data_IF_832581261293
#
_entry.id   IF_832581261293
#
_cell.length_a   1.000
_cell.length_b   1.000
_cell.length_c   1.000
_cell.angle_alpha   90.00
_cell.angle_beta   90.00
_cell.angle_gamma   90.00
#
_symmetry.space_group_name_H-M   'P 1'
#
loop_
_entity.id
_entity.type
_entity.pdbx_description
1 polymer ?
#
# COMPACT_ATOMS: atom_id res chain seq x y z
N UNK A 1 -46.46 -15.00 16.48
CA UNK A 1 -45.47 -15.04 16.31
C UNK A 1 -44.93 -14.19 14.84
N UNK A 2 -43.57 -13.83 15.29
CA UNK A 2 -42.44 -13.46 14.15
C UNK A 2 -42.32 -14.46 13.85
N UNK A 3 -42.60 -14.24 12.36
CA UNK A 3 -41.48 -14.83 10.87
C UNK A 3 -40.51 -14.10 10.52
N UNK A 4 -39.42 -15.20 10.73
CA UNK A 4 -38.10 -14.56 10.21
C UNK A 4 -37.92 -14.59 8.54
N UNK A 5 -38.12 -13.20 8.08
CA UNK A 5 -38.66 -13.58 6.77
C UNK A 5 -37.31 -12.83 5.85
N UNK A 6 -36.17 -13.92 6.04
CA UNK A 6 -35.02 -13.47 5.49
C UNK A 6 -34.85 -14.28 3.69
N UNK A 7 -36.27 -14.09 2.85
CA UNK A 7 -36.50 -14.03 2.00
C UNK A 7 -37.48 -13.39 1.37
N UNK A 8 -38.09 -12.41 1.59
CA UNK A 8 -38.88 -11.50 1.36
C UNK A 8 -38.79 -11.11 -0.06
N UNK A 9 -37.88 -11.15 -1.05
CA UNK A 9 -37.57 -10.92 -2.13
C UNK A 9 -37.85 -11.91 -3.20
N UNK A 10 -37.51 -13.15 -2.41
CA UNK A 10 -37.93 -14.75 -3.64
C UNK A 10 -39.87 -14.56 -3.90
N UNK A 11 -40.35 -13.79 -3.06
CA UNK A 11 -41.66 -13.16 -3.88
C UNK A 11 -41.54 -12.75 -5.11
N UNK A 12 -40.55 -12.58 -6.10
CA UNK A 12 -40.06 -11.97 -7.17
C UNK A 12 -41.43 -11.09 -7.91
N UNK A 13 -42.73 -11.08 -7.24
CA UNK A 13 -44.27 -10.83 -7.62
C UNK A 13 -45.01 -9.54 -7.19
N UNK A 14 -44.81 -8.36 -7.62
CA UNK A 14 -44.98 -7.30 -7.20
C UNK A 14 -46.25 -7.37 -6.50
N UNK A 15 -47.22 -8.51 -7.01
CA UNK A 15 -48.42 -8.26 -5.96
C UNK A 15 -48.42 -8.29 -4.84
N UNK A 16 -46.82 -8.73 -4.30
CA UNK A 16 -46.96 -9.33 -2.33
C UNK A 16 -46.38 -7.75 -2.04
N UNK A 17 -45.60 -6.60 -3.12
CA UNK A 17 -45.08 -5.74 -2.28
C UNK A 17 -46.37 -5.01 -0.76
N UNK A 18 -47.59 -4.44 -1.29
CA UNK A 18 -48.52 -4.13 -0.57
C UNK A 18 -48.60 -4.93 0.78
N UNK A 19 -48.85 -5.92 0.78
CA UNK A 19 -48.69 -7.15 2.17
C UNK A 19 -47.44 -6.78 3.33
N UNK A 20 -46.09 -6.94 2.19
CA UNK A 20 -45.09 -6.67 2.83
C UNK A 20 -44.72 -5.08 3.22
N UNK A 21 -45.31 -4.30 2.87
CA UNK A 21 -45.24 -2.59 3.46
C UNK A 21 -46.26 -3.27 4.82
N UNK A 22 -46.91 -3.14 4.71
CA UNK A 22 -48.41 -3.50 5.76
C UNK A 22 -48.16 -4.19 6.99
N UNK A 23 -46.96 -5.56 6.40
CA UNK A 23 -46.22 -6.03 7.43
C UNK A 23 -45.17 -5.64 8.15
N UNK A 24 -44.66 -4.62 7.53
CA UNK A 24 -43.70 -3.31 8.19
C UNK A 24 -44.04 -2.79 9.29
N UNK A 25 -45.46 -1.93 8.85
CA UNK A 25 -46.34 -0.96 9.14
C UNK A 25 -46.76 -1.43 10.78
N UNK A 26 -46.78 -2.95 10.47
CA UNK A 26 -48.09 -3.55 11.63
C UNK A 26 -46.34 -4.33 12.94
N UNK A 27 -44.80 -4.14 12.09
CA UNK A 27 -44.00 -4.13 13.23
C UNK A 27 -43.58 -5.85 13.44
N UNK A 28 -44.14 -6.64 12.39
CA UNK A 28 -44.19 -8.20 12.88
C UNK A 28 -43.21 -8.68 12.14
N UNK A 29 -41.89 -7.59 11.21
CA UNK A 29 -41.01 -8.13 10.55
C UNK A 29 -39.59 -7.83 11.55
N UNK A 30 -38.80 -8.81 11.55
CA UNK A 30 -37.59 -8.49 12.33
C UNK A 30 -36.35 -7.45 11.63
N UNK A 31 -36.48 -6.32 12.14
CA UNK A 31 -35.28 -5.27 10.82
C UNK A 31 -34.04 -5.78 11.34
N UNK A 32 -33.58 -6.30 12.31
CA UNK A 32 -32.25 -7.10 12.57
C UNK A 32 -31.52 -7.95 11.08
N UNK A 33 -32.89 -8.42 10.61
CA UNK A 33 -32.59 -9.66 9.44
C UNK A 33 -32.31 -8.96 8.06
N UNK A 34 -33.52 -8.20 7.92
CA UNK A 34 -34.18 -7.38 6.68
C UNK A 34 -34.67 -5.90 7.34
N UNK A 35 -34.44 -4.85 6.28
CA UNK A 35 -35.09 -3.32 7.38
C UNK A 35 -35.61 -2.89 5.82
N UNK A 36 -36.37 -1.80 5.85
CA UNK A 36 -37.46 -0.85 4.94
C UNK A 36 -36.62 -0.70 3.98
N UNK A 37 -35.10 -0.05 4.16
CA UNK A 37 -34.21 0.26 2.97
C UNK A 37 -33.59 -0.32 2.25
N UNK A 38 -33.50 -1.69 3.12
CA UNK A 38 -33.11 -2.80 2.07
C UNK A 38 -33.88 -3.22 0.75
N UNK A 39 -35.29 -3.68 1.43
CA UNK A 39 -36.10 -3.95 0.30
C UNK A 39 -36.44 -3.06 -0.48
N UNK A 40 -36.29 -1.72 -0.80
CA UNK A 40 -36.88 -0.91 -1.59
C UNK A 40 -35.33 -0.77 -2.51
N UNK A 41 -34.33 -0.29 -1.90
CA UNK A 41 -33.13 -1.67 -2.90
C UNK A 41 -33.12 -2.22 -3.84
N UNK A 42 -33.68 -3.72 -3.20
CA UNK A 42 -33.98 -4.89 -3.69
C UNK A 42 -35.38 -4.86 -4.57
N UNK A 43 -36.71 -4.41 -4.48
CA UNK A 43 -37.46 -4.25 -5.47
C UNK A 43 -37.20 -3.70 -6.87
N UNK A 44 -36.08 -2.33 -6.76
CA UNK A 44 -35.67 -1.69 -7.82
C UNK A 44 -34.87 -2.51 -8.76
N UNK A 45 -34.24 -3.51 -8.15
CA UNK A 45 -33.47 -4.91 -8.94
C UNK A 45 -33.92 -5.68 -9.35
N UNK A 46 -35.16 -6.16 -8.98
CA UNK A 46 -35.97 -7.38 -9.96
C UNK A 46 -36.37 -6.68 -11.21
N UNK A 47 -35.56 -7.58 -12.43
CA UNK A 47 -36.32 -7.98 -13.38
C UNK A 47 -37.42 -8.89 -13.61
N UNK A 48 -38.13 -8.75 -14.35
CA UNK A 48 -40.02 -9.54 -14.52
C UNK A 48 -39.57 -10.84 -15.13
N UNK A 49 -38.58 -11.65 -13.95
CA UNK A 49 -38.52 -13.31 -14.67
C UNK A 49 -39.22 -13.95 -13.79
N UNK A 50 -39.98 -13.74 -12.60
CA UNK A 50 -40.65 -15.17 -11.92
C UNK A 50 -41.91 -15.20 -12.42
N UNK A 51 -42.53 -16.52 -12.96
CA UNK A 51 -43.74 -16.66 -13.49
C UNK A 51 -44.11 -17.97 -12.98
N UNK A 52 -43.97 -18.37 -11.52
CA UNK A 52 -44.13 -19.36 -10.88
C UNK A 52 -45.16 -19.29 -9.79
N UNK A 53 -46.43 -19.88 -9.35
CA UNK A 53 -47.42 -20.16 -8.51
C UNK A 53 -46.40 -19.71 -7.10
N UNK A 54 -46.86 -19.14 -6.24
CA UNK A 54 -46.53 -18.92 -4.64
C UNK A 54 -46.61 -19.78 -3.72
N UNK A 55 -47.43 -20.84 -4.11
CA UNK A 55 -48.05 -22.08 -3.55
C UNK A 55 -46.88 -23.36 -3.64
N UNK A 56 -46.85 -22.91 -5.07
CA UNK A 56 -45.19 -24.00 -5.24
C UNK A 56 -44.20 -23.65 -4.48
N UNK A 57 -44.20 -22.25 -4.72
CA UNK A 57 -42.58 -21.52 -4.04
C UNK A 57 -42.72 -21.63 -2.38
N UNK A 58 -44.12 -21.82 -1.82
CA UNK A 58 -43.76 -22.07 -0.73
C UNK A 58 -44.76 -23.59 0.08
N UNK A 59 -43.99 -24.45 -1.02
CA UNK A 59 -44.28 -25.94 -0.48
C UNK A 59 -43.29 -26.40 0.61
N UNK A 60 -43.91 -26.56 1.19
CA UNK A 60 -42.89 -27.52 2.37
C UNK A 60 -41.52 -28.21 2.01
N UNK A 61 -41.93 -29.19 1.42
CA UNK A 61 -40.85 -29.72 0.94
C UNK A 61 -39.68 -29.01 0.33
N UNK A 62 -39.91 -28.10 -0.87
CA UNK A 62 -39.48 -27.34 -1.61
C UNK A 62 -38.52 -25.95 -0.62
N UNK A 63 -39.08 -25.71 0.34
CA UNK A 63 -38.84 -25.14 1.18
C UNK A 63 -37.75 -25.51 2.09
N UNK A 64 -38.18 -26.71 2.67
CA UNK A 64 -36.97 -27.47 3.25
C UNK A 64 -35.33 -27.57 2.29
N UNK A 65 -35.71 -27.66 0.80
CA UNK A 65 -34.74 -28.26 -0.33
C UNK A 65 -34.00 -27.47 0.03
N UNK A 66 -34.50 -25.84 -0.18
CA UNK A 66 -33.69 -24.51 -0.02
C UNK A 66 -32.42 -24.59 1.32
N UNK A 67 -33.64 -25.06 2.44
CA UNK A 67 -32.62 -24.71 3.46
C UNK A 67 -31.61 -25.21 3.46
N UNK A 68 -31.63 -26.75 3.48
CA UNK A 68 -30.32 -27.66 3.12
C UNK A 68 -29.42 -27.19 2.24
N UNK A 69 -29.98 -26.77 1.28
CA UNK A 69 -28.96 -26.06 0.30
C UNK A 69 -28.06 -24.81 0.44
N UNK A 70 -28.90 -23.69 1.42
CA UNK A 70 -28.20 -22.55 1.66
C UNK A 70 -27.15 -22.63 3.23
N UNK A 71 -27.64 -23.95 4.10
CA UNK A 71 -26.58 -24.81 4.92
C UNK A 71 -25.64 -25.13 4.55
N UNK A 72 -25.24 -25.78 3.43
CA UNK A 72 -24.10 -26.39 2.62
C UNK A 72 -23.53 -25.36 1.61
N UNK A 73 -24.10 -24.36 1.21
CA UNK A 73 -23.39 -23.02 0.66
C UNK A 73 -22.74 -22.49 1.83
N UNK A 74 -23.59 -21.85 2.85
CA UNK A 74 -22.65 -21.49 4.01
C UNK A 74 -21.52 -22.33 4.52
N UNK A 75 -21.41 -23.16 4.89
CA UNK A 75 -20.73 -24.25 5.31
C UNK A 75 -19.21 -23.98 3.93
N UNK A 76 -19.71 -24.48 3.04
CA UNK A 76 -18.98 -24.18 1.84
C UNK A 76 -18.14 -22.72 1.69
N UNK A 77 -18.75 -21.61 2.01
CA UNK A 77 -17.83 -20.64 1.94
C UNK A 77 -17.55 -19.98 3.18
N UNK A 78 -17.60 -20.64 4.91
CA UNK A 78 -17.39 -21.04 6.15
C UNK A 78 -15.63 -21.82 5.56
N UNK A 79 -15.50 -22.80 4.82
CA UNK A 79 -14.47 -23.63 4.56
C UNK A 79 -13.66 -22.77 4.42
N UNK A 80 -14.21 -21.91 3.19
CA UNK A 80 -13.11 -21.49 2.22
C UNK A 80 -12.30 -20.38 2.90
N UNK A 81 -13.11 -19.32 3.47
CA UNK A 81 -12.76 -18.62 4.67
C UNK A 81 -11.75 -18.78 5.43
N UNK A 82 -11.72 -19.92 5.98
CA UNK A 82 -11.31 -20.40 7.26
C UNK A 82 -9.72 -21.20 6.71
N UNK A 83 -9.57 -21.59 5.61
CA UNK A 83 -8.41 -22.09 5.01
C UNK A 83 -7.82 -21.00 4.44
N UNK A 84 -8.52 -19.80 3.94
CA UNK A 84 -7.62 -18.30 3.84
C UNK A 84 -7.08 -18.47 5.02
N UNK A 85 -7.52 -17.78 6.16
CA UNK A 85 -7.18 -17.42 7.22
C UNK A 85 -6.00 -18.16 7.69
N UNK A 86 -6.22 -19.80 7.97
CA UNK A 86 -5.26 -20.44 7.88
C UNK A 86 -3.96 -20.27 7.45
N UNK A 87 -4.10 -20.31 5.68
CA UNK A 87 -3.13 -20.09 4.94
C UNK A 87 -2.30 -18.80 4.89
N UNK A 88 -3.23 -17.62 5.31
CA UNK A 88 -2.43 -16.54 5.99
C UNK A 88 -1.94 -16.72 6.89
N UNK A 89 -2.07 -17.52 7.67
CA UNK A 89 -1.60 -18.02 9.08
C UNK A 89 -0.20 -18.51 9.12
N UNK A 90 -0.11 -19.50 8.17
CA UNK A 90 0.82 -20.43 8.06
C UNK A 90 2.05 -19.43 7.30
N UNK A 91 1.68 -18.66 6.29
CA UNK A 91 2.59 -17.43 5.72
C UNK A 91 3.13 -16.92 6.09
N UNK A 92 2.33 -16.46 7.35
CA UNK A 92 3.02 -15.41 8.35
C UNK A 92 4.30 -15.85 9.64
N UNK A 93 3.72 -16.94 9.87
CA UNK A 93 4.48 -18.22 10.79
C UNK A 93 5.83 -18.60 9.84
N UNK A 94 6.20 -18.47 8.89
CA UNK A 94 7.39 -18.57 7.92
C UNK A 94 7.75 -17.75 7.59
N UNK A 95 6.90 -16.35 7.58
CA UNK A 95 7.53 -14.81 7.21
C UNK A 95 8.67 -14.97 8.78
N UNK A 96 8.11 -15.11 9.87
CA UNK A 96 8.89 -14.81 10.93
C UNK A 96 9.97 -15.88 11.62
N UNK A 97 9.57 -16.93 11.17
CA UNK A 97 10.81 -17.88 10.85
C UNK A 97 12.25 -17.75 10.14
N UNK A 98 11.63 -16.81 8.77
CA UNK A 98 12.96 -16.57 8.06
C UNK A 98 12.94 -15.03 8.47
N UNK A 99 12.58 -14.30 8.88
CA UNK A 99 13.29 -13.02 10.06
C UNK A 99 13.65 -13.76 11.26
N UNK A 100 13.55 -14.35 11.86
CA UNK A 100 14.24 -14.93 12.67
C UNK A 100 15.49 -15.47 12.28
N UNK A 101 15.94 -16.13 11.50
CA UNK A 101 16.88 -17.09 10.71
C UNK A 101 18.27 -15.67 10.49
N UNK A 102 17.32 -14.70 9.57
CA UNK A 102 18.45 -13.45 9.08
C UNK A 102 18.87 -12.39 10.16
N UNK A 103 18.11 -12.26 11.58
CA UNK A 103 18.25 -11.74 12.61
C UNK A 103 19.18 -12.58 13.49
N UNK A 104 19.07 -13.70 13.30
CA UNK A 104 20.86 -14.35 13.93
C UNK A 104 21.55 -14.59 13.11
N UNK A 105 21.46 -14.23 11.86
CA UNK A 105 22.56 -14.12 11.23
C UNK A 105 23.27 -12.73 11.49
N UNK A 106 22.68 -11.30 11.44
CA UNK A 106 22.85 -10.31 11.95
C UNK A 106 23.91 -10.38 13.52
N UNK A 107 23.15 -10.96 14.19
CA UNK A 107 23.93 -10.75 15.58
C UNK A 107 25.18 -11.83 15.45
N UNK A 108 25.27 -12.58 14.98
CA UNK A 108 26.21 -13.48 14.71
C UNK A 108 27.52 -12.95 13.76
N UNK A 109 26.95 -11.92 12.87
CA UNK A 109 27.84 -10.81 11.67
C UNK A 109 28.54 -9.79 12.69
N UNK A 110 27.51 -8.90 14.11
CA UNK A 110 28.31 -8.15 14.56
C UNK A 110 28.52 -8.93 15.40
N UNK A 111 28.50 -9.65 16.37
CA UNK A 111 29.70 -10.41 17.24
C UNK A 111 31.00 -10.84 16.43
N UNK A 112 31.00 -11.29 15.22
CA UNK A 112 32.38 -11.60 14.39
C UNK A 112 33.13 -9.78 14.15
N UNK A 113 32.54 -9.19 13.62
CA UNK A 113 32.55 -8.02 13.84
C UNK A 113 33.97 -6.98 14.80
N UNK A 114 32.60 -7.02 15.72
CA UNK A 114 33.23 -6.33 17.01
C UNK A 114 34.52 -7.30 17.98
N UNK A 115 35.03 -8.35 17.24
CA UNK A 115 36.14 -9.05 17.62
C UNK A 115 36.54 -8.56 16.61
N UNK A 116 36.75 -8.13 15.67
CA UNK A 116 37.63 -7.85 14.42
C UNK A 116 37.86 -9.17 13.78
N UNK A 117 37.11 -10.14 13.55
CA UNK A 117 37.27 -11.89 13.24
C UNK A 117 36.51 -11.77 11.92
N UNK A 118 36.42 -10.87 10.88
CA UNK A 118 35.42 -10.25 9.65
C UNK A 118 37.21 -10.17 8.58
N UNK A 119 37.38 -10.27 7.31
CA UNK A 119 36.25 -11.49 7.03
C UNK A 119 36.49 -12.49 7.22
N UNK A 120 35.63 -14.00 7.22
CA UNK A 120 35.80 -15.20 7.19
C UNK A 120 35.36 -15.86 5.85
N UNK A 121 36.39 -16.19 5.04
CA UNK A 121 35.95 -15.65 3.33
C UNK A 121 35.39 -17.52 2.80
N UNK A 122 35.90 -19.08 3.48
CA UNK A 122 35.89 -19.67 3.51
C UNK A 122 35.08 -20.83 4.29
N UNK A 123 34.49 -21.70 4.00
CA UNK A 123 34.43 -23.10 4.94
C UNK A 123 35.71 -23.63 5.04
N UNK A 124 36.39 -23.51 6.03
CA UNK A 124 38.05 -23.39 7.30
C UNK A 124 37.83 -25.16 7.56
N UNK A 125 38.46 -25.80 7.38
CA UNK A 125 38.86 -27.02 8.07
C UNK A 125 38.88 -26.56 10.13
N UNK A 126 38.12 -27.42 10.96
CA UNK A 126 38.31 -27.00 12.23
C UNK A 126 39.78 -27.10 12.29
N UNK A 127 40.80 -27.41 12.31
CA UNK A 127 42.20 -27.70 12.75
C UNK A 127 42.91 -26.87 11.92
N UNK A 128 42.74 -25.95 10.84
CA UNK A 128 43.47 -25.38 9.81
C UNK A 128 43.52 -23.52 10.53
N UNK A 129 44.30 -23.16 10.50
CA UNK A 129 44.66 -21.95 10.67
C UNK A 129 43.81 -20.78 10.94
N UNK A 130 42.88 -20.14 11.28
CA UNK A 130 41.45 -19.46 11.65
C UNK A 130 42.46 -18.40 10.45
N UNK A 131 40.98 -17.73 9.51
CA UNK A 131 41.31 -17.11 8.45
C UNK A 131 41.20 -15.41 8.54
N UNK A 132 40.58 -15.33 9.94
CA UNK A 132 40.84 -13.88 10.55
C UNK A 132 42.10 -13.03 11.68
N UNK A 133 42.97 -14.19 10.46
CA UNK A 133 44.47 -13.66 10.71
C UNK A 133 45.20 -13.78 12.23
N UNK A 134 44.43 -14.51 13.17
CA UNK A 134 44.49 -14.73 14.55
C UNK A 134 46.09 -15.77 14.86
N UNK A 135 46.24 -16.56 13.80
CA UNK A 135 47.25 -17.54 14.29
C UNK A 135 46.91 -18.92 14.70
N UNK A 136 45.65 -18.65 15.76
CA UNK A 136 44.79 -20.02 16.65
C UNK A 136 44.36 -21.04 15.06
N UNK A 137 44.00 -21.92 15.91
CA UNK A 137 43.66 -22.94 14.76
C UNK A 137 41.71 -22.74 14.79
N UNK A 138 41.13 -23.16 13.78
CA UNK A 138 39.91 -22.66 13.56
C UNK A 138 38.63 -22.83 14.65
N UNK A 139 38.97 -24.29 15.48
CA UNK A 139 38.22 -24.94 16.04
C UNK A 139 38.21 -24.01 17.59
N UNK A 140 39.46 -23.07 17.94
CA UNK A 140 39.83 -22.67 19.22
C UNK A 140 39.71 -20.74 18.99
N UNK A 141 38.97 -20.10 17.55
CA UNK A 141 38.78 -18.98 17.37
C UNK A 141 37.50 -18.69 16.44
N UNK A 142 37.15 -18.28 15.64
CA UNK A 142 35.54 -18.15 14.67
C UNK A 142 35.21 -19.25 15.08
N UNK A 143 35.30 -20.54 15.04
CA UNK A 143 34.26 -21.87 14.46
C UNK A 143 33.06 -21.26 16.30
N UNK A 144 33.62 -21.10 16.81
CA UNK A 144 32.46 -20.37 17.73
C UNK A 144 31.12 -20.33 17.68
N UNK A 145 31.20 -19.21 16.76
CA UNK A 145 29.92 -18.28 16.41
C UNK A 145 29.91 -18.76 14.60
N UNK A 146 30.14 -19.41 14.06
CA UNK A 146 30.01 -20.01 13.06
C UNK A 146 29.60 -21.44 12.62
N UNK A 147 29.66 -22.05 14.15
CA UNK A 147 29.49 -24.00 13.74
C UNK A 147 28.51 -24.17 13.45
N UNK A 148 27.08 -23.62 13.35
CA UNK A 148 25.69 -23.52 13.00
C UNK A 148 25.39 -22.66 12.92
N UNK A 149 25.55 -21.54 11.56
CA UNK A 149 25.15 -20.61 11.15
C UNK A 149 23.67 -21.21 10.37
N UNK A 150 22.56 -20.22 10.87
CA UNK A 150 21.10 -20.51 10.13
C UNK A 150 21.36 -21.18 8.48
N UNK A 151 20.77 -21.77 8.08
CA UNK A 151 20.84 -21.89 6.62
C UNK A 151 21.01 -20.92 5.41
N UNK A 152 22.27 -20.56 4.97
CA UNK A 152 21.70 -19.72 3.73
C UNK A 152 20.60 -19.66 2.82
N UNK A 153 20.10 -18.62 2.41
CA UNK A 153 19.17 -18.75 1.24
C UNK A 153 19.14 -17.11 0.85
N UNK A 154 19.15 -16.51 -0.50
CA UNK A 154 19.05 -15.58 -1.16
C UNK A 154 17.74 -15.34 -1.58
N UNK A 155 17.19 -14.12 -0.61
CA UNK A 155 15.54 -13.80 -0.84
C UNK A 155 15.30 -13.03 -1.87
N UNK A 156 15.75 -11.51 -1.54
CA UNK A 156 15.69 -10.51 -2.41
C UNK A 156 16.24 -10.77 -4.00
N UNK A 157 16.64 -11.52 -4.55
CA UNK A 157 17.58 -11.92 -5.89
C UNK A 157 18.57 -11.06 -6.32
N UNK A 158 19.14 -10.34 -5.46
CA UNK A 158 20.15 -9.27 -5.68
C UNK A 158 19.28 -7.54 -6.36
N UNK A 159 18.32 -7.71 -5.74
CA UNK A 159 17.35 -6.40 -6.49
C UNK A 159 18.07 -4.99 -5.28
N UNK A 160 17.84 -5.11 -4.44
CA UNK A 160 18.52 -4.14 -3.54
C UNK A 160 19.53 -4.03 -3.24
N UNK A 161 20.63 -4.43 -2.76
CA UNK A 161 22.08 -3.90 -2.72
C UNK A 161 23.06 -4.63 -3.01
N UNK A 162 23.04 -5.46 -4.02
CA UNK A 162 24.24 -6.28 -4.51
C UNK A 162 23.79 -7.22 -5.78
N UNK A 163 24.24 -7.58 -6.10
CA UNK A 163 23.91 -8.55 -7.66
C UNK A 163 23.82 -9.82 -7.32
N UNK A 164 22.97 -10.42 -7.53
CA UNK A 164 22.32 -11.95 -7.13
C UNK A 164 24.23 -13.14 -7.32
N UNK A 165 25.33 -12.60 -8.25
CA UNK A 165 25.84 -13.37 -8.69
C UNK A 165 26.90 -13.16 -8.10
N UNK A 166 27.26 -12.07 -6.85
CA UNK A 166 27.64 -11.51 -5.82
C UNK A 166 27.31 -12.27 -4.68
N UNK A 167 26.13 -12.40 -4.65
CA UNK A 167 25.31 -12.42 -3.18
C UNK A 167 25.29 -14.28 -3.07
N UNK A 168 24.90 -15.14 -4.59
CA UNK A 168 25.18 -16.05 -4.18
C UNK A 168 26.53 -16.85 -3.45
N UNK A 169 27.90 -16.05 -3.69
CA UNK A 169 29.48 -16.54 -3.24
C UNK A 169 29.52 -16.02 -1.63
N UNK A 170 28.56 -15.06 -1.24
CA UNK A 170 28.58 -14.15 0.06
C UNK A 170 28.66 -15.41 1.16
N UNK A 171 29.26 -15.19 2.20
CA UNK A 171 29.28 -16.25 3.42
C UNK A 171 28.16 -15.53 3.75
N UNK A 172 27.38 -16.46 4.87
CA UNK A 172 25.94 -16.79 5.16
C UNK A 172 25.85 -15.70 6.57
N UNK A 173 27.20 -14.80 7.15
CA UNK A 173 27.00 -13.91 7.84
C UNK A 173 27.32 -12.42 7.06
N UNK A 174 27.61 -12.63 5.43
CA UNK A 174 27.79 -11.58 5.11
C UNK A 174 27.20 -10.56 5.47
N UNK A 175 27.37 -9.16 5.55
CA UNK A 175 26.27 -8.64 5.97
C UNK A 175 25.66 -7.41 5.02
N UNK A 176 25.86 -7.53 3.75
CA UNK A 176 25.37 -7.11 2.44
C UNK A 176 23.91 -8.33 2.24
N UNK A 177 24.32 -9.35 2.17
CA UNK A 177 23.04 -10.33 2.36
C UNK A 177 22.16 -10.44 3.53
N UNK A 178 22.47 -10.25 4.52
CA UNK A 178 21.70 -9.86 5.66
C UNK A 178 20.75 -8.82 5.59
N UNK A 179 21.46 -7.64 4.99
CA UNK A 179 20.83 -6.04 4.09
C UNK A 179 19.51 -6.85 3.34
N UNK A 180 19.94 -7.82 2.23
CA UNK A 180 19.43 -7.32 0.89
C UNK A 180 18.14 -8.65 1.51
N UNK A 181 18.48 -9.72 2.32
CA UNK A 181 17.65 -10.55 2.94
C UNK A 181 16.39 -9.89 3.16
N UNK A 182 16.63 -9.42 4.81
CA UNK A 182 16.12 -8.43 5.82
C UNK A 182 14.93 -7.15 5.32
N UNK A 183 15.43 -6.36 4.37
CA UNK A 183 14.87 -5.31 3.15
C UNK A 183 13.95 -6.06 2.28
N UNK A 184 14.16 -7.50 1.77
CA UNK A 184 13.00 -7.83 0.96
C UNK A 184 12.05 -8.63 1.79
N UNK A 185 12.81 -9.29 3.38
CA UNK A 185 11.39 -9.73 4.24
C UNK A 185 10.45 -8.67 4.75
N UNK A 186 11.02 -6.73 4.78
CA UNK A 186 10.24 -6.02 5.23
C UNK A 186 9.46 -5.65 4.16
N UNK A 187 9.29 -5.77 2.85
CA UNK A 187 8.55 -5.74 1.74
C UNK A 187 7.29 -6.31 1.47
N UNK A 188 7.85 -7.47 2.17
CA UNK A 188 6.70 -9.12 2.43
C UNK A 188 5.93 -8.70 3.34
N UNK A 189 6.30 -8.05 4.84
CA UNK A 189 5.89 -7.82 5.90
C UNK A 189 4.95 -6.47 5.53
N UNK A 190 4.95 -5.58 4.62
CA UNK A 190 4.41 -4.20 3.79
C UNK A 190 3.34 -5.00 3.72
N UNK A 191 3.44 -5.88 2.35
CA UNK A 191 2.59 -6.48 1.47
C UNK A 191 1.53 -7.49 1.84
N UNK A 192 1.81 -7.62 3.12
CA UNK A 192 1.03 -8.70 3.59
C UNK A 192 0.12 -7.65 5.26
N UNK A 193 0.33 -6.10 4.81
CA UNK A 193 -0.34 -5.65 6.30
C UNK A 193 0.25 -5.10 7.06
N UNK A 194 1.73 -5.75 7.33
CA UNK A 194 2.31 -5.72 8.52
C UNK A 194 3.41 -4.61 8.44
N UNK A 195 3.21 -3.15 8.57
CA UNK A 195 4.34 -1.84 7.76
C UNK A 195 4.75 -1.83 9.59
N UNK A 196 4.05 -1.86 10.46
CA UNK A 196 5.04 -1.92 12.15
C UNK A 196 6.10 -2.67 11.97
N UNK A 197 6.10 -3.82 11.54
CA UNK A 197 7.06 -4.65 11.51
C UNK A 197 8.05 -4.52 10.37
N UNK A 198 7.36 -4.26 9.45
CA UNK A 198 8.94 -3.41 8.37
C UNK A 198 9.63 -2.54 9.02
N UNK A 199 8.46 -1.37 9.76
CA UNK A 199 9.52 -0.12 10.21
C UNK A 199 10.71 -0.96 11.23
N UNK A 200 9.99 -1.80 12.22
CA UNK A 200 11.20 -2.59 13.18
C UNK A 200 12.44 -2.90 12.26
N UNK A 201 12.07 -3.69 10.97
CA UNK A 201 13.84 -4.22 10.24
C UNK A 201 13.84 -2.89 9.75
N UNK A 202 13.23 -1.59 9.58
CA UNK A 202 14.05 -0.37 9.36
C UNK A 202 15.35 0.20 10.17
N UNK A 203 14.51 -0.08 11.68
CA UNK A 203 15.59 0.19 12.69
C UNK A 203 16.52 -0.82 13.26
N UNK A 204 16.50 -1.61 12.77
CA UNK A 204 17.65 -2.87 12.71
C UNK A 204 18.60 -2.74 12.07
N UNK A 205 17.92 -2.74 10.91
CA UNK A 205 18.87 -2.27 8.94
C UNK A 205 19.50 -1.52 9.56
N UNK A 206 19.23 -0.06 9.72
CA UNK A 206 19.58 1.37 9.94
C UNK A 206 21.31 1.60 10.32
N UNK A 207 21.61 1.06 11.32
CA UNK A 207 23.16 1.42 11.84
C UNK A 207 23.95 0.23 11.30
N UNK A 208 23.92 -0.55 10.28
CA UNK A 208 24.30 -1.59 9.41
C UNK A 208 24.02 -0.68 8.22
N UNK A 209 23.28 -0.28 7.82
CA UNK A 209 23.24 0.52 6.14
C UNK A 209 24.35 2.13 6.26
N UNK A 210 24.21 2.21 8.04
CA UNK A 210 24.99 3.64 8.08
C UNK A 210 26.61 3.07 8.06
N UNK A 211 26.60 2.12 8.80
CA UNK A 211 27.97 1.65 8.50
C UNK A 211 28.85 0.96 7.69
N UNK A 212 27.83 0.63 6.15
CA UNK A 212 28.19 0.11 5.16
C UNK A 212 28.27 1.20 4.02
N UNK A 213 27.63 2.54 4.37
CA UNK A 213 27.45 3.58 3.58
C UNK A 213 26.51 3.73 2.45
N UNK A 214 25.58 2.30 2.57
CA UNK A 214 24.29 2.11 1.79
C UNK A 214 22.86 2.69 2.29
N UNK A 215 23.36 3.71 3.77
CA UNK A 215 22.07 4.69 3.60
C UNK A 215 21.15 4.86 3.22
N UNK A 216 21.57 5.44 1.45
CA UNK A 216 20.97 5.79 0.31
C UNK A 216 19.84 4.70 -0.55
N UNK A 217 20.33 3.58 -0.25
CA UNK A 217 19.75 2.72 -1.08
C UNK A 217 18.75 1.96 0.49
N UNK A 218 18.94 2.06 1.77
CA UNK A 218 18.00 1.64 2.73
C UNK A 218 16.61 2.73 2.65
N UNK A 219 17.30 3.93 2.68
CA UNK A 219 15.80 5.08 2.48
C UNK A 219 15.14 4.76 1.40
N UNK A 220 15.45 4.67 0.46
CA UNK A 220 14.91 4.63 -0.97
C UNK A 220 14.11 3.38 -0.63
N UNK A 221 14.46 1.84 -0.24
CA UNK A 221 13.54 1.18 0.09
C UNK A 221 12.35 1.25 0.65
N UNK A 222 12.76 1.71 2.10
CA UNK A 222 11.65 2.06 3.09
C UNK A 222 10.81 3.54 3.01
N UNK A 223 11.60 4.20 1.69
CA UNK A 223 10.88 5.64 1.36
C UNK A 223 9.77 4.82 0.48
N UNK A 224 9.60 4.08 -0.43
CA UNK A 224 8.59 3.00 -0.93
C UNK A 224 7.19 2.73 0.34
N UNK A 225 8.22 1.85 0.80
CA UNK A 225 7.11 1.32 1.88
C UNK A 225 6.48 2.17 2.81
N UNK A 226 7.12 3.90 2.97
CA UNK A 226 6.19 4.13 3.80
C UNK A 226 5.71 5.28 3.64
N UNK A 227 5.54 5.57 2.04
CA UNK A 227 4.84 6.61 1.04
C UNK A 227 3.22 6.51 1.14
N UNK A 228 3.00 4.80 1.20
CA UNK A 228 1.51 4.23 1.20
C UNK A 228 0.87 4.46 2.84
N UNK A 229 1.97 4.80 3.84
CA UNK A 229 1.19 4.43 5.00
C UNK A 229 1.23 5.52 6.25
N UNK A 230 0.54 6.49 6.02
CA UNK A 230 0.53 7.71 6.62
C UNK A 230 -0.18 7.67 8.29
N UNK A 231 -0.31 6.39 8.60
CA UNK A 231 -0.55 6.13 9.69
C UNK A 231 0.78 5.91 10.59
N UNK A 232 2.48 5.39 9.94
CA UNK A 232 3.29 5.77 10.54
C UNK A 232 4.03 7.49 10.93
N UNK A 233 2.99 8.31 10.94
CA UNK A 233 3.57 9.99 10.89
C UNK A 233 4.42 10.13 10.87
N UNK A 234 5.04 10.58 12.02
CA UNK A 234 6.40 11.09 12.31
C UNK A 234 7.75 10.77 12.06
N UNK A 235 7.91 8.82 11.86
CA UNK A 235 8.86 8.17 11.80
C UNK A 235 8.81 8.18 10.30
N UNK A 236 7.94 7.74 9.56
CA UNK A 236 7.37 7.73 8.02
C UNK A 236 7.80 9.11 7.60
N UNK A 237 7.82 9.92 7.96
CA UNK A 237 7.64 11.37 7.25
C UNK A 237 9.62 11.54 7.49
N UNK A 238 10.31 11.51 8.79
CA UNK A 238 11.50 11.00 8.77
C UNK A 238 12.32 10.67 7.43
N UNK A 239 11.84 9.36 7.69
CA UNK A 239 12.47 8.51 6.43
C UNK A 239 12.45 9.36 5.27
N UNK A 240 11.53 9.79 4.69
CA UNK A 240 11.02 10.78 3.58
C UNK A 240 12.04 11.83 3.33
N UNK A 241 11.99 12.25 4.52
CA UNK A 241 12.63 14.01 4.65
C UNK A 241 14.60 13.37 4.54
N UNK A 242 15.10 12.15 5.05
CA UNK A 242 16.44 12.14 4.74
C UNK A 242 16.56 11.46 3.90
N UNK A 243 15.54 10.77 3.09
CA UNK A 243 15.92 10.45 1.47
C UNK A 243 15.80 11.77 0.70
N UNK A 244 15.13 12.46 1.21
CA UNK A 244 14.98 13.80 0.15
C UNK A 244 16.24 14.51 0.34
N UNK A 245 16.45 14.51 1.63
CA UNK A 245 17.79 15.74 2.05
C UNK A 245 19.08 14.84 1.36
N UNK A 246 18.93 13.30 1.11
CA UNK A 246 20.02 12.80 0.32
C UNK A 246 19.99 12.92 -1.20
N UNK A 247 18.92 13.18 -1.63
CA UNK A 247 19.13 13.64 -3.10
C UNK A 247 19.35 14.90 -3.82
N UNK A 248 19.01 15.83 -2.91
CA UNK A 248 18.91 17.49 -3.14
C UNK A 248 20.43 17.48 -3.87
N UNK A 249 21.68 17.27 -3.15
CA UNK A 249 23.00 17.57 -4.37
C UNK A 249 23.23 16.63 -4.99
N UNK A 250 22.25 15.20 -5.28
CA UNK A 250 23.26 14.35 -5.72
C UNK A 250 22.36 14.30 -7.10
N UNK A 251 21.35 13.74 -7.58
CA UNK A 251 20.25 14.32 -8.91
C UNK A 251 18.82 14.54 -8.67
N UNK A 252 18.37 16.09 -9.40
CA UNK A 252 17.68 16.58 -9.38
C UNK A 252 16.21 16.09 -9.53
N UNK A 253 16.32 14.99 -10.98
CA UNK A 253 15.36 13.85 -10.65
C UNK A 253 14.62 13.24 -9.44
N UNK A 254 15.57 12.66 -8.85
CA UNK A 254 15.34 12.08 -7.32
C UNK A 254 15.43 12.20 -6.39
N UNK A 255 15.38 13.92 -6.46
CA UNK A 255 15.47 15.37 -5.02
C UNK A 255 13.74 15.21 -5.95
N UNK A 256 13.31 15.74 -7.08
CA UNK A 256 12.11 16.21 -7.44
C UNK A 256 10.91 15.24 -7.02
N UNK A 257 11.22 13.87 -7.37
CA UNK A 257 10.16 12.53 -6.82
C UNK A 257 10.06 12.44 -5.22
N UNK A 258 11.24 12.67 -4.91
CA UNK A 258 11.16 12.29 -3.34
C UNK A 258 11.09 13.48 -2.71
N UNK A 259 10.63 14.63 -2.73
CA UNK A 259 9.85 15.57 -2.20
C UNK A 259 8.32 15.85 -2.83
N UNK A 260 8.19 15.24 -3.98
CA UNK A 260 6.86 15.15 -4.19
C UNK A 260 6.10 14.23 -3.29
N UNK A 261 6.59 12.79 -2.80
CA UNK A 261 6.62 11.93 -2.41
C UNK A 261 6.14 12.33 -0.96
N UNK A 262 7.15 13.07 0.00
CA UNK A 262 7.56 13.89 1.50
C UNK A 262 6.21 15.03 1.31
N UNK A 263 5.84 15.46 0.24
CA UNK A 263 4.55 16.67 0.14
C UNK A 263 3.58 16.09 0.53
N UNK A 264 3.14 14.89 -0.48
CA UNK A 264 1.96 13.82 0.12
C UNK A 264 1.21 13.20 0.99
N UNK A 265 3.30 12.57 1.73
CA UNK A 265 2.41 12.01 3.23
C UNK A 265 2.18 13.11 3.54
N UNK A 266 2.63 14.60 4.12
CA UNK A 266 2.09 15.79 4.81
C UNK A 266 0.73 15.75 4.60
N UNK A 267 0.63 15.57 3.38
CA UNK A 267 -1.02 15.74 2.53
C UNK A 267 -1.75 14.62 3.36
N UNK A 268 -1.69 13.40 3.38
CA UNK A 268 -2.00 12.27 3.89
C UNK A 268 -2.10 12.81 5.36
N UNK A 269 -1.49 12.89 6.04
CA UNK A 269 -1.33 13.58 7.79
C UNK A 269 -2.37 14.43 7.81
N UNK A 270 -2.85 15.20 7.35
CA UNK A 270 -3.73 16.38 7.30
C UNK A 270 -2.89 17.54 7.15
N UNK A 271 -1.75 17.45 7.70
CA UNK A 271 -0.92 18.87 7.25
C UNK A 271 -0.48 19.79 6.12
N UNK A 272 -1.78 20.13 5.97
CA UNK A 272 -1.98 20.64 4.16
C UNK A 272 -1.23 22.17 4.15
N UNK A 273 -0.32 23.06 5.43
CA UNK A 273 0.29 24.08 5.31
C UNK A 273 1.63 23.54 5.01
N UNK A 274 2.43 22.54 5.08
CA UNK A 274 3.22 22.03 5.25
C UNK A 274 3.76 21.65 3.96
N UNK A 275 2.25 20.62 3.37
CA UNK A 275 2.50 19.87 2.21
C UNK A 275 2.37 21.18 1.21
N UNK A 276 1.71 22.39 1.37
CA UNK A 276 1.58 23.37 0.39
C UNK A 276 2.99 24.24 0.24
N UNK A 277 3.52 24.56 1.56
CA UNK A 277 4.69 24.84 1.17
C UNK A 277 5.98 23.74 0.64
N UNK A 278 5.81 22.90 0.76
CA UNK A 278 6.98 21.93 0.34
C UNK A 278 6.73 21.56 -1.03
N UNK A 279 5.55 21.78 -1.92
CA UNK A 279 5.02 21.80 -3.29
C UNK A 279 5.33 23.48 -3.70
N UNK A 280 5.28 24.37 -2.93
CA UNK A 280 5.44 25.74 -3.57
C UNK A 280 7.18 25.60 -3.74
N UNK A 281 8.31 24.90 -2.68
CA UNK A 281 9.27 24.78 -3.16
C UNK A 281 9.88 24.03 -4.79
N UNK A 282 9.17 23.27 -5.00
CA UNK A 282 9.15 22.14 -6.22
C UNK A 282 9.07 23.12 -7.30
N UNK A 283 7.72 23.86 -7.22
CA UNK A 283 7.16 25.06 -8.21
C UNK A 283 8.33 26.04 -8.31
N UNK A 284 8.79 26.58 -7.72
CA UNK A 284 9.94 27.20 -7.90
C UNK A 284 11.00 26.73 -8.17
N UNK A 285 11.23 25.46 -8.97
CA UNK A 285 12.30 24.64 -9.12
C UNK A 285 11.70 24.05 -10.47
N UNK A 286 11.05 23.67 -10.26
CA UNK A 286 10.35 23.16 -11.45
C UNK A 286 8.64 24.44 -12.18
N UNK A 287 9.34 25.15 -12.81
CA UNK A 287 8.38 26.07 -12.98
C UNK A 287 7.21 25.57 -14.40
N UNK A 288 7.98 25.13 -15.33
CA UNK A 288 7.46 24.71 -16.43
C UNK A 288 7.14 23.08 -16.25
N UNK A 289 6.83 22.71 -15.13
CA UNK A 289 6.36 21.19 -15.31
C UNK A 289 4.81 21.34 -14.77
N UNK A 290 3.94 20.85 -16.20
CA UNK A 290 2.51 20.83 -15.90
C UNK A 290 2.11 19.75 -14.86
N UNK A 291 2.78 18.47 -14.65
CA UNK A 291 2.39 17.46 -14.03
C UNK A 291 2.59 17.76 -12.61
N UNK A 292 3.92 18.67 -11.83
CA UNK A 292 3.60 18.75 -10.58
C UNK A 292 2.37 20.00 -10.08
N UNK A 293 2.24 21.05 -10.99
CA UNK A 293 1.40 22.09 -11.08
C UNK A 293 -0.08 21.16 -10.81
N UNK A 294 -0.32 20.87 -11.61
CA UNK A 294 -1.80 19.46 -11.43
C UNK A 294 -1.73 18.71 -10.32
N UNK A 295 -0.35 18.47 -9.74
CA UNK A 295 -0.60 17.91 -8.55
C UNK A 295 -0.42 18.81 -7.25
N UNK A 296 -0.09 19.47 -7.50
CA UNK A 296 -0.01 21.03 -6.26
C UNK A 296 -1.19 21.64 -6.17
N UNK A 297 -2.24 21.69 -7.32
CA UNK A 297 -3.41 21.99 -7.59
C UNK A 297 -4.64 21.33 -6.84
N UNK A 298 -4.42 19.75 -6.49
CA UNK A 298 -5.19 18.67 -6.16
C UNK A 298 -5.19 18.70 -4.67
N UNK A 299 -3.99 19.04 -4.45
CA UNK A 299 -2.85 19.22 -2.82
C UNK A 299 -3.95 20.19 -2.07
N UNK A 300 -3.73 21.91 -3.01
CA UNK A 300 -4.60 23.12 -2.58
C UNK A 300 -6.01 22.56 -2.86
N UNK A 301 -6.71 22.32 -3.54
CA UNK A 301 -7.90 21.96 -3.19
C UNK A 301 -8.27 20.99 -2.08
N UNK A 302 -7.75 19.77 -1.76
CA UNK A 302 -7.96 19.12 -0.70
C UNK A 302 -7.88 20.12 0.86
N UNK A 303 -6.05 21.06 0.35
CA UNK A 303 -6.29 21.56 1.45
C UNK A 303 -7.38 23.08 1.88
N UNK A 304 -8.61 23.02 0.94
CA UNK A 304 -8.99 24.09 0.88
C UNK A 304 -8.56 25.15 0.53
N UNK A 305 -7.50 25.32 -0.38
CA UNK A 305 -6.94 26.42 -0.82
C UNK A 305 -7.66 27.25 -2.25
N UNK A 306 -8.70 27.24 -2.67
CA UNK A 306 -9.07 26.90 -3.46
C UNK A 306 -8.99 28.07 -4.55
N UNK A 307 -9.06 29.40 -4.26
CA UNK A 307 -8.11 30.69 -4.90
C UNK A 307 -6.52 30.05 -5.35
N UNK A 308 -5.84 29.45 -4.95
CA UNK A 308 -4.48 29.20 -5.36
C UNK A 308 -4.71 27.63 -6.46
N UNK A 309 -5.75 26.71 -5.79
CA UNK A 309 -6.24 25.53 -6.42
C UNK A 309 -6.30 25.83 -7.95
N UNK A 310 -7.59 27.52 -8.11
CA UNK A 310 -7.89 27.94 -9.38
C UNK A 310 -6.76 28.46 -10.43
N UNK A 311 -5.97 29.11 -9.69
CA UNK A 311 -4.44 29.95 -10.21
C UNK A 311 -3.63 28.68 -10.61
N UNK A 312 -3.39 27.87 -10.08
CA UNK A 312 -2.50 26.62 -10.43
C UNK A 312 -3.09 25.82 -11.52
N UNK A 313 -4.61 25.54 -11.76
CA UNK A 313 -5.08 24.59 -12.55
C UNK A 313 -5.14 25.95 -14.23
N UNK A 314 -5.41 27.22 -13.93
CA UNK A 314 -5.14 27.95 -14.85
C UNK A 314 -4.33 28.58 -15.07
N UNK A 315 -2.97 28.14 -14.76
CA UNK A 315 -1.38 28.05 -14.89
C UNK A 315 -1.27 27.18 -15.97
N UNK A 316 -1.51 26.17 -15.55
CA UNK A 316 -1.41 24.46 -16.75
C UNK A 316 -2.06 25.00 -18.09
N UNK A 317 -3.47 25.30 -17.72
CA UNK A 317 -4.31 25.95 -19.23
C UNK A 317 -3.22 26.73 -19.96
N UNK A 318 -2.59 27.58 -19.45
CA UNK A 318 -2.18 28.29 -20.11
C UNK A 318 -0.90 28.41 -20.82
N UNK A 319 -0.15 27.24 -20.43
CA UNK A 319 1.00 26.77 -20.88
C UNK A 319 0.73 26.35 -22.54
N UNK A 320 -0.49 25.75 -22.80
CA UNK A 320 -0.98 25.52 -23.99
C UNK A 320 -0.11 24.26 -24.69
N UNK A 321 0.46 24.52 -25.35
CA UNK A 321 1.44 23.40 -26.31
C UNK A 321 2.85 23.28 -25.37
N UNK A 322 3.13 23.87 -24.57
CA UNK A 322 4.18 23.87 -23.42
C UNK A 322 4.13 22.66 -22.44
N UNK A 323 2.49 22.29 -22.22
CA UNK A 323 1.83 21.71 -21.23
C UNK A 323 1.77 20.04 -21.83
N UNK A 324 1.93 18.99 -21.15
CA UNK A 324 1.36 17.58 -21.83
C UNK A 324 -0.31 17.74 -22.10
N UNK A 325 -0.54 17.49 -23.22
CA UNK A 325 -1.97 16.89 -22.84
C UNK A 325 -2.91 15.89 -21.77
N UNK A 326 -2.63 15.15 -21.86
CA UNK A 326 -3.14 14.98 -20.44
C UNK A 326 -3.56 15.87 -19.44
N UNK A 327 -2.55 16.68 -18.74
CA UNK A 327 -2.30 17.51 -17.88
C UNK A 327 -3.13 18.69 -18.25
N UNK A 328 -3.14 19.26 -19.67
CA UNK A 328 -4.20 20.40 -20.17
C UNK A 328 -5.63 19.46 -20.08
N UNK A 329 -6.27 18.22 -20.19
CA UNK A 329 -7.44 18.11 -19.92
C UNK A 329 -7.55 17.34 -18.26
N UNK A 330 -6.83 17.02 -17.44
CA UNK A 330 -6.95 16.59 -15.90
C UNK A 330 -6.88 18.34 -15.48
N UNK A 331 -6.17 19.20 -16.17
CA UNK A 331 -6.09 20.26 -15.30
C UNK A 331 -8.02 21.45 -15.57
N UNK A 332 -7.96 21.51 -17.23
CA UNK A 332 -9.67 21.68 -17.57
C UNK A 332 -10.76 21.19 -16.78
N UNK A 333 -10.41 19.77 -16.69
CA UNK A 333 -12.00 18.93 -15.98
C UNK A 333 -12.10 19.02 -14.41
N UNK A 334 -11.24 19.22 -13.82
CA UNK A 334 -10.91 19.23 -12.40
C UNK A 334 -11.04 20.72 -11.66
N UNK A 335 -10.61 21.71 -12.96
CA UNK A 335 -11.07 23.12 -12.58
C UNK A 335 -12.83 23.45 -12.65
N UNK A 336 -13.21 23.07 -13.88
CA UNK A 336 -14.33 23.01 -14.17
C UNK A 336 -14.94 22.45 -12.92
N UNK A 337 -14.90 21.09 -12.20
CA UNK A 337 -15.66 20.82 -10.99
C UNK A 337 -15.39 21.59 -10.01
N UNK A 338 -14.56 21.89 -9.65
CA UNK A 338 -14.00 22.67 -8.58
C UNK A 338 -14.41 23.67 -8.63
N UNK A 339 -14.79 24.64 -9.66
CA UNK A 339 -15.70 25.95 -9.64
C UNK A 339 -17.15 25.49 -9.51
N UNK A 340 -17.77 24.24 -10.45
CA UNK A 340 -19.26 24.33 -10.00
C UNK A 340 -19.45 23.96 -8.57
N UNK A 341 -18.35 22.57 -7.99
CA UNK A 341 -18.89 22.37 -6.33
C UNK A 341 -18.38 23.64 -5.48
N UNK A 342 -18.18 24.47 -5.73
CA UNK A 342 -17.63 25.65 -4.83
C UNK A 342 -18.12 27.14 -5.08
N UNK A 343 -19.31 27.43 -6.71
CA UNK A 343 -19.45 28.55 -6.85
C UNK A 343 -18.87 29.54 -7.34
N UNK A 344 -17.49 29.20 -7.74
CA UNK A 344 -15.94 30.12 -8.29
C UNK A 344 -16.82 30.25 -9.25
N UNK A 345 -16.43 32.03 -9.52
CA UNK A 345 -16.74 32.36 -11.15
C UNK A 345 -15.40 32.69 -11.70
N UNK A 346 -15.42 31.77 -12.84
CA UNK A 346 -14.11 31.78 -14.04
C UNK A 346 -14.44 33.02 -14.57
N UNK A 347 -13.10 33.29 -15.24
CA UNK A 347 -12.57 34.41 -16.17
C UNK A 347 -13.23 33.87 -17.25
N UNK A 348 -13.56 34.45 -18.31
CA UNK A 348 -13.93 34.64 -19.83
C UNK A 348 -12.91 33.58 -20.52
N UNK A 349 -11.69 34.05 -20.27
CA UNK A 349 -10.62 33.01 -20.85
C UNK A 349 -10.82 31.95 -20.39
N UNK A 350 -10.43 31.82 -18.85
CA UNK A 350 -10.31 30.58 -18.28
C UNK A 350 -11.65 29.61 -18.86
N UNK A 351 -13.12 30.09 -18.97
CA UNK A 351 -13.92 29.45 -19.16
C UNK A 351 -13.91 28.93 -21.39
N UNK A 352 -13.31 29.82 -21.89
CA UNK A 352 -12.82 29.71 -23.04
C UNK A 352 -11.63 28.43 -23.17
N UNK A 353 -10.94 28.39 -22.53
CA UNK A 353 -9.64 27.48 -22.69
C UNK A 353 -10.29 26.46 -22.42
N UNK A 354 -10.92 25.91 -21.48
CA UNK A 354 -11.80 24.81 -20.94
C UNK A 354 -12.26 24.22 -22.27
N UNK A 355 -13.13 25.14 -22.92
CA UNK A 355 -13.85 24.72 -23.53
C UNK A 355 -13.89 24.61 -25.09
N UNK A 356 -12.40 24.66 -25.40
CA UNK A 356 -11.74 24.41 -26.62
C UNK A 356 -10.44 22.96 -26.69
N UNK A 357 -10.06 22.56 -25.29
CA UNK A 357 -9.40 21.64 -24.89
C UNK A 357 -10.94 20.06 -25.42
N UNK A 358 -11.97 20.63 -24.79
CA UNK A 358 -13.11 19.85 -24.93
C UNK A 358 -13.82 19.34 -26.93
N UNK A 359 -12.95 20.11 -27.46
CA UNK A 359 -13.23 20.06 -28.69
C UNK A 359 -12.47 19.37 -29.60
N UNK A 360 -11.30 18.58 -28.93
CA UNK A 360 -10.80 18.10 -29.45
C UNK A 360 -10.90 16.69 -29.78
N UNK A 361 -11.92 16.60 -28.14
CA UNK A 361 -12.03 14.98 -28.16
C UNK A 361 -13.23 14.08 -28.91
N UNK A 362 -14.02 15.42 -29.58
CA UNK A 362 -15.28 15.18 -30.43
C UNK A 362 -14.96 15.19 -32.33
N UNK A 363 -13.53 14.99 -32.45
CA UNK A 363 -12.89 15.43 -33.65
C UNK A 363 -12.56 14.40 -34.77
#
# INVERSE_FOLDING_TARGET
>A
MAFAAGSILDIGDPSSIPVLEKAFDRGVIDEFIINRDDLLIDIKKLPGIYNNDLLNFYNPEKVAERQVRREIEYEKEYEKEYEKERHAAQKLEQREKSIAIELKRLEIANALNERNLLPISRKVGRNEPCPCGSGKKFKKCCFSFVKAPPPRQVLGNGFYYAKWADLQKAAPYDTILVLENLTFLASDAEREGNVVRALELFRILKPLAEQKGLMGKLLRHFGLIVSDHPELGEEGLDILRRLQSFHKDQNQEQWVNTSMDFADFLGLMGRWDECRNEYGKLIDVMQEDSFIRVGFARILEKGNYLNEAVASYEHVLRMGDQAYEDDLEIAAGELRELAACHNIELDAWTREAIGNIRAGEEG
#
